data_IF_020621619110
#
_entry.id   IF_020621619110
#
_cell.length_a   1.000
_cell.length_b   1.000
_cell.length_c   1.000
_cell.angle_alpha   90.00
_cell.angle_beta   90.00
_cell.angle_gamma   90.00
#
_symmetry.space_group_name_H-M   'P 1'
#
loop_
_entity.id
_entity.type
_entity.pdbx_description
1 polymer ?
#
# COMPACT_ATOMS: atom_id res chain seq x y z
N UNK A 1 0.50 17.99 -19.12
CA UNK A 1 0.65 16.28 -18.39
C UNK A 1 1.42 16.95 -17.14
N UNK A 2 0.54 16.36 -15.97
CA UNK A 2 1.69 16.35 -15.03
C UNK A 2 2.38 14.85 -14.54
N UNK A 3 2.95 14.80 -14.92
CA UNK A 3 3.92 13.13 -14.74
C UNK A 3 4.02 12.86 -13.49
N UNK A 4 4.11 13.94 -12.46
CA UNK A 4 4.01 13.47 -11.19
C UNK A 4 3.19 13.14 -10.34
N UNK A 5 2.06 12.95 -11.08
CA UNK A 5 0.92 12.16 -9.81
C UNK A 5 1.00 10.52 -10.35
N UNK A 6 1.00 10.16 -11.58
CA UNK A 6 1.41 8.88 -11.54
C UNK A 6 2.60 7.76 -11.17
N UNK A 7 3.72 8.86 -10.56
CA UNK A 7 4.27 8.31 -10.17
C UNK A 7 4.43 8.40 -8.91
N UNK A 8 4.01 9.35 -8.18
CA UNK A 8 3.18 9.33 -7.08
C UNK A 8 2.41 8.11 -6.09
N UNK A 9 1.47 7.11 -7.21
CA UNK A 9 0.74 5.96 -6.75
C UNK A 9 1.75 5.22 -6.51
N UNK A 10 2.64 5.06 -7.62
CA UNK A 10 3.63 4.20 -7.49
C UNK A 10 4.56 3.58 -6.77
N UNK A 11 4.99 5.45 -6.64
CA UNK A 11 5.95 5.50 -5.26
C UNK A 11 5.19 4.96 -3.56
N UNK A 12 3.66 5.19 -3.44
CA UNK A 12 3.15 5.08 -2.71
C UNK A 12 2.55 3.60 -2.06
N UNK A 13 2.68 3.04 -3.19
CA UNK A 13 1.75 1.55 -3.39
C UNK A 13 3.50 0.38 -2.64
N UNK A 14 4.85 1.24 -3.31
CA UNK A 14 5.89 0.46 -3.10
C UNK A 14 6.18 0.76 -1.61
N UNK A 15 5.99 1.93 -1.43
CA UNK A 15 6.22 2.08 0.24
C UNK A 15 5.57 1.63 1.05
N UNK A 16 3.96 1.09 0.89
CA UNK A 16 3.12 0.59 1.71
C UNK A 16 3.90 -1.35 1.79
N UNK A 17 4.46 -1.67 0.49
CA UNK A 17 4.39 -2.99 0.62
C UNK A 17 5.80 -3.29 1.15
N UNK A 18 6.87 -2.35 1.52
CA UNK A 18 8.29 -2.53 2.21
C UNK A 18 7.64 -2.42 3.39
N UNK A 19 6.32 -1.76 4.17
CA UNK A 19 6.01 -1.83 5.26
C UNK A 19 5.15 -2.76 5.69
N UNK A 20 4.52 -3.35 4.84
CA UNK A 20 3.73 -5.02 5.39
C UNK A 20 5.06 -6.20 5.15
N UNK A 21 6.28 -6.21 4.35
CA UNK A 21 7.06 -7.09 4.34
C UNK A 21 8.19 -6.54 5.51
N UNK A 22 8.11 -5.14 6.53
CA UNK A 22 8.70 -5.22 7.79
C UNK A 22 7.85 -5.53 8.73
N UNK A 23 6.72 -5.78 8.62
CA UNK A 23 5.83 -6.41 9.92
C UNK A 23 5.73 -7.77 9.62
N UNK A 24 5.99 -8.30 8.38
CA UNK A 24 6.31 -10.26 8.15
C UNK A 24 7.18 -10.69 9.15
N UNK A 25 8.12 -9.99 9.38
CA UNK A 25 9.77 -9.84 9.51
C UNK A 25 9.44 -9.70 11.13
N UNK A 26 8.22 -9.14 11.76
CA UNK A 26 8.24 -9.01 13.75
C UNK A 26 7.96 -10.56 14.08
N UNK A 27 8.65 -10.65 14.97
CA UNK A 27 8.31 -11.90 16.07
C UNK A 27 7.33 -11.95 16.79
N UNK A 28 6.19 -12.17 16.21
CA UNK A 28 4.67 -11.84 16.86
C UNK A 28 4.51 -12.96 18.18
N UNK A 29 5.32 -13.98 18.28
CA UNK A 29 5.40 -14.83 19.69
C UNK A 29 6.62 -14.11 20.66
N UNK A 30 7.05 -13.28 20.45
CA UNK A 30 8.24 -11.98 21.20
C UNK A 30 6.88 -10.99 22.06
N UNK A 31 5.80 -10.52 21.19
CA UNK A 31 4.58 -9.58 21.90
C UNK A 31 3.58 -9.95 22.42
N UNK A 32 3.07 -9.28 23.23
CA UNK A 32 1.65 -9.43 23.85
C UNK A 32 0.72 -9.70 23.02
N UNK A 33 -0.01 -10.29 23.43
CA UNK A 33 -1.66 -10.48 22.31
C UNK A 33 -2.46 -9.45 22.06
N UNK A 34 -2.44 -8.13 22.81
CA UNK A 34 -3.21 -6.89 21.81
C UNK A 34 -2.43 -6.65 21.00
N UNK A 35 -1.16 -6.11 21.66
CA UNK A 35 0.24 -5.47 20.51
C UNK A 35 0.18 -6.93 19.04
N UNK A 36 -0.02 -7.64 19.24
CA UNK A 36 -0.30 -8.56 18.24
C UNK A 36 -1.50 -8.33 17.04
N UNK A 37 -2.06 -8.23 18.24
CA UNK A 37 -3.75 -7.79 16.99
C UNK A 37 -3.07 -6.32 16.44
N UNK A 38 -2.88 -5.39 17.05
CA UNK A 38 -2.87 -4.08 16.49
C UNK A 38 -1.79 -4.29 15.20
N UNK A 39 -0.82 -4.99 15.32
CA UNK A 39 0.00 -5.28 14.35
C UNK A 39 -0.18 -5.91 13.12
N UNK A 40 -1.23 -6.96 13.32
CA UNK A 40 -2.15 -7.54 12.28
C UNK A 40 -3.09 -6.98 11.55
N UNK A 41 -3.94 -5.83 12.73
CA UNK A 41 -5.05 -4.77 12.28
C UNK A 41 -4.42 -3.65 10.99
N UNK A 42 -2.82 -2.95 11.69
CA UNK A 42 -2.12 -2.42 10.76
C UNK A 42 -1.78 -2.92 9.10
N UNK A 43 -1.31 -4.04 9.60
CA UNK A 43 -1.03 -4.80 8.45
C UNK A 43 -2.31 -5.32 7.03
N UNK A 44 -3.26 -5.82 7.58
CA UNK A 44 -4.72 -5.47 6.99
C UNK A 44 -5.10 -3.88 6.14
N UNK A 45 -4.87 -2.71 7.10
CA UNK A 45 -5.07 -1.63 6.49
C UNK A 45 -4.17 -1.49 5.62
N UNK A 46 -2.96 -1.70 5.29
CA UNK A 46 -1.78 -1.52 4.99
C UNK A 46 -1.90 -2.34 3.52
N UNK A 47 -2.35 -3.63 3.26
CA UNK A 47 -2.79 -4.26 2.45
C UNK A 47 -3.92 -3.90 1.42
N UNK A 48 -4.88 -3.39 1.99
CA UNK A 48 -6.48 -2.61 1.83
C UNK A 48 -5.89 -1.10 0.36
N UNK A 49 -5.09 -0.02 1.37
CA UNK A 49 -4.25 1.21 1.36
C UNK A 49 -3.49 0.37 -0.12
N UNK A 50 -2.65 -0.32 -0.27
CA UNK A 50 -1.71 -1.04 -1.31
C UNK A 50 -2.54 -1.30 -2.53
N UNK A 51 -3.69 -2.23 -2.24
CA UNK A 51 -5.06 -2.28 -3.37
C UNK A 51 -5.77 -1.28 -4.14
N UNK A 52 -5.92 -0.33 -3.08
CA UNK A 52 -6.78 1.05 -3.42
C UNK A 52 -5.91 1.36 -4.69
N UNK A 53 -4.43 2.20 -4.06
CA UNK A 53 -3.73 2.91 -4.82
C UNK A 53 -3.49 2.50 -6.21
N UNK A 54 -3.19 0.98 -6.26
CA UNK A 54 -2.94 0.33 -7.80
C UNK A 54 -4.33 0.44 -8.17
N UNK A 55 -5.02 0.11 -7.66
CA UNK A 55 -6.85 0.45 -8.46
C UNK A 55 -6.63 1.72 -9.31
N UNK A 56 -6.76 3.46 -8.21
CA UNK A 56 -6.50 4.29 -8.67
C UNK A 56 -5.32 4.51 -9.62
N UNK A 57 -4.39 3.66 -9.88
CA UNK A 57 -3.54 4.26 -10.69
C UNK A 57 -4.22 3.90 -11.81
N UNK A 58 -4.39 2.30 -11.82
CA UNK A 58 -4.90 2.07 -13.44
C UNK A 58 -6.18 2.42 -14.17
N UNK A 59 -7.24 3.39 -13.35
CA UNK A 59 -8.31 4.02 -13.87
C UNK A 59 -7.92 5.40 -14.05
N UNK A 60 -6.09 5.98 -13.40
CA UNK A 60 -6.12 7.32 -14.34
C UNK A 60 -4.95 7.03 -15.05
N UNK A 61 -4.24 5.92 -15.52
CA UNK A 61 -3.54 5.55 -16.96
C UNK A 61 -4.61 5.12 -17.94
N UNK A 62 -6.05 4.59 -17.59
CA UNK A 62 -7.20 4.77 -18.25
C UNK A 62 -7.64 5.59 -19.60
N UNK A 63 -8.03 6.75 -18.05
CA UNK A 63 -8.42 7.87 -18.65
C UNK A 63 -7.65 8.78 -19.10
N UNK A 64 -6.24 8.74 -18.79
CA UNK A 64 -5.00 9.42 -19.79
C UNK A 64 -5.12 8.93 -21.06
N UNK A 65 -5.50 7.64 -21.16
CA UNK A 65 -5.70 7.24 -23.09
C UNK A 65 -6.89 6.96 -23.85
N UNK A 66 -7.67 8.34 -23.01
CA UNK A 66 -9.01 8.42 -23.77
C UNK A 66 -8.86 10.03 -23.79
N UNK A 67 -8.38 10.56 -23.18
CA UNK A 67 -7.70 12.28 -23.42
C UNK A 67 -6.65 12.56 -24.60
N UNK A 68 -6.32 11.60 -25.50
CA UNK A 68 -5.37 11.42 -26.92
C UNK A 68 -6.59 11.30 -28.11
#
# INVERSE_FOLDING_TARGET
>A
MTPGRAEGFERAADGLTDVVDAIDDVDLNAMQTEDVRTVLDARETLEDLTGQYRHDQRAYQRNQREEE
#
